data_IF_730933782838
#
_entry.id   IF_730933782838
#
_cell.length_a   1.000
_cell.length_b   1.000
_cell.length_c   1.000
_cell.angle_alpha   90.00
_cell.angle_beta   90.00
_cell.angle_gamma   90.00
#
_symmetry.space_group_name_H-M   'P 1'
#
loop_
_entity.id
_entity.type
_entity.pdbx_description
1 polymer ?
#
# COMPACT_ATOMS: atom_id res chain seq x y z
N UNK A 1 -17.30 46.57 -27.95
CA UNK A 1 -17.87 46.48 -26.69
C UNK A 1 -18.83 45.55 -25.46
N UNK A 2 -19.86 45.54 -26.66
CA UNK A 2 -20.55 44.66 -26.13
C UNK A 2 -20.38 43.60 -25.82
N UNK A 3 -19.47 42.51 -26.97
CA UNK A 3 -19.23 41.23 -26.24
C UNK A 3 -17.95 41.45 -24.92
N UNK A 4 -17.43 42.48 -24.44
CA UNK A 4 -16.54 42.20 -23.25
C UNK A 4 -17.60 42.64 -22.35
N UNK A 5 -19.01 43.14 -22.44
CA UNK A 5 -20.07 43.11 -21.18
C UNK A 5 -20.61 42.29 -21.59
N UNK A 6 -21.13 41.24 -22.66
CA UNK A 6 -21.75 39.95 -22.57
C UNK A 6 -20.80 39.31 -21.63
N UNK A 7 -19.05 38.70 -21.85
CA UNK A 7 -18.63 38.03 -21.22
C UNK A 7 -18.06 38.15 -19.90
N UNK A 8 -18.21 39.19 -19.47
CA UNK A 8 -18.33 40.42 -17.89
C UNK A 8 -19.60 39.99 -17.28
N UNK A 9 -20.58 40.00 -18.43
CA UNK A 9 -21.30 39.30 -17.38
C UNK A 9 -21.77 37.76 -17.05
N UNK A 10 -21.60 37.14 -18.35
CA UNK A 10 -21.51 35.69 -18.14
C UNK A 10 -21.02 34.75 -17.12
N UNK A 11 -19.27 35.46 -17.27
CA UNK A 11 -18.44 35.22 -16.26
C UNK A 11 -19.05 35.22 -14.66
N UNK A 12 -19.79 36.36 -14.70
CA UNK A 12 -20.15 36.73 -13.30
C UNK A 12 -21.25 36.16 -12.75
N UNK A 13 -21.94 35.89 -13.72
CA UNK A 13 -23.63 34.97 -13.29
C UNK A 13 -23.43 33.53 -13.66
N UNK A 14 -22.28 32.48 -14.19
CA UNK A 14 -22.25 31.28 -14.51
C UNK A 14 -21.09 30.73 -14.18
N UNK A 15 -19.82 31.67 -14.56
CA UNK A 15 -18.51 31.18 -14.61
C UNK A 15 -17.69 31.18 -13.54
N UNK A 16 -17.79 31.96 -12.24
CA UNK A 16 -17.84 31.62 -11.02
C UNK A 16 -18.06 30.37 -10.70
N UNK A 17 -19.32 29.76 -10.67
CA UNK A 17 -19.88 28.19 -10.36
C UNK A 17 -19.03 27.25 -10.58
N UNK A 18 -19.08 27.40 -12.83
CA UNK A 18 -18.13 26.40 -13.39
C UNK A 18 -16.43 26.53 -12.16
N UNK A 19 -16.04 27.33 -12.39
CA UNK A 19 -14.78 27.47 -11.84
C UNK A 19 -14.53 27.21 -10.71
N UNK A 20 -15.26 27.29 -9.34
CA UNK A 20 -14.96 26.85 -7.84
C UNK A 20 -15.77 25.31 -7.92
N UNK A 21 -16.75 24.85 -9.39
CA UNK A 21 -17.31 23.62 -9.11
C UNK A 21 -15.87 22.73 -9.81
N UNK A 22 -15.36 22.84 -10.71
CA UNK A 22 -14.05 22.79 -11.52
C UNK A 22 -12.99 22.49 -10.31
N UNK A 23 -12.42 23.27 -10.00
CA UNK A 23 -11.37 23.81 -8.68
C UNK A 23 -11.88 22.57 -7.69
N UNK A 24 -12.98 22.46 -7.37
CA UNK A 24 -13.21 21.54 -5.99
C UNK A 24 -13.36 19.87 -6.68
N UNK A 25 -13.68 19.69 -8.16
CA UNK A 25 -13.70 18.47 -8.67
C UNK A 25 -12.07 18.43 -8.56
N UNK A 26 -11.27 18.95 -9.27
CA UNK A 26 -9.96 18.83 -9.14
C UNK A 26 -9.06 18.87 -7.99
N UNK A 27 -9.85 19.53 -6.87
CA UNK A 27 -9.38 19.08 -5.45
C UNK A 27 -9.32 17.64 -4.90
N UNK A 28 -10.44 17.37 -5.40
CA UNK A 28 -11.21 16.09 -4.76
C UNK A 28 -10.12 15.04 -5.58
N UNK A 29 -9.87 15.34 -6.64
CA UNK A 29 -8.54 14.21 -7.73
C UNK A 29 -7.88 13.79 -6.85
N UNK A 30 -6.92 15.20 -6.65
CA UNK A 30 -5.60 15.42 -6.10
C UNK A 30 -5.67 14.59 -4.90
N UNK A 31 -6.74 14.74 -3.77
CA UNK A 31 -7.11 14.04 -2.62
C UNK A 31 -7.31 12.58 -2.48
N UNK A 32 -7.77 12.16 -3.58
CA UNK A 32 -8.11 10.75 -4.09
C UNK A 32 -6.62 10.12 -4.18
N UNK A 33 -5.49 10.84 -4.97
CA UNK A 33 -4.48 10.09 -5.85
C UNK A 33 -3.76 10.34 -4.57
N UNK A 34 -3.65 11.67 -3.52
CA UNK A 34 -2.80 12.04 -2.29
C UNK A 34 -2.91 10.46 -1.45
N UNK A 35 -4.19 10.35 -1.44
CA UNK A 35 -4.40 9.20 -0.62
C UNK A 35 -4.18 7.59 -1.13
N UNK A 36 -4.46 7.33 -2.24
CA UNK A 36 -3.94 6.38 -3.05
C UNK A 36 -2.31 5.83 -3.25
N UNK A 37 -1.43 7.10 -2.52
CA UNK A 37 -0.30 7.14 -2.95
C UNK A 37 0.44 6.82 -1.59
N UNK A 38 -0.05 7.85 -0.48
CA UNK A 38 0.17 7.64 0.90
C UNK A 38 0.06 5.73 0.93
N UNK A 39 -1.20 5.19 1.17
CA UNK A 39 -1.29 4.39 1.23
C UNK A 39 -0.59 3.09 0.40
N UNK A 40 0.05 3.14 -0.52
CA UNK A 40 0.59 1.78 -1.28
C UNK A 40 2.29 2.95 -0.68
N UNK A 41 2.58 3.62 -0.34
CA UNK A 41 3.98 3.89 0.31
C UNK A 41 3.79 3.68 1.58
N UNK A 42 2.77 3.35 2.50
CA UNK A 42 2.71 2.72 4.06
C UNK A 42 2.39 1.45 3.78
N UNK A 43 1.99 0.98 2.86
CA UNK A 43 2.48 -1.02 2.79
C UNK A 43 3.92 -1.24 2.68
N UNK A 44 4.55 -0.63 1.44
CA UNK A 44 5.99 -0.84 1.02
C UNK A 44 6.70 -0.55 2.80
N UNK A 45 6.80 0.47 3.24
CA UNK A 45 6.94 0.46 4.49
C UNK A 45 6.98 -0.61 5.58
N UNK A 46 5.84 -0.67 5.42
CA UNK A 46 5.38 -2.01 6.14
C UNK A 46 6.01 -3.12 6.08
N UNK A 47 6.20 -2.90 5.06
CA UNK A 47 6.68 -4.48 4.68
C UNK A 47 8.53 -4.63 4.92
N UNK A 48 8.76 -3.64 4.70
CA UNK A 48 10.27 -3.64 5.04
C UNK A 48 10.70 -3.19 6.41
N UNK A 49 9.83 -2.82 7.58
CA UNK A 49 10.00 -3.10 9.08
C UNK A 49 9.68 -4.54 9.26
N UNK A 50 8.28 -5.23 8.80
CA UNK A 50 8.13 -6.63 9.16
C UNK A 50 9.02 -7.58 8.25
N UNK A 51 10.34 -7.06 7.72
CA UNK A 51 10.92 -8.03 7.29
C UNK A 51 12.45 -8.03 8.13
N UNK A 52 12.70 -6.74 8.61
CA UNK A 52 13.52 -6.65 9.95
C UNK A 52 13.14 -6.78 10.89
N UNK A 53 11.47 -7.21 11.66
CA UNK A 53 10.95 -7.50 12.82
C UNK A 53 11.61 -8.94 12.97
N UNK A 54 11.09 -9.87 11.69
CA UNK A 54 10.95 -11.12 10.94
C UNK A 54 12.86 -11.50 11.50
N UNK A 55 13.78 -10.84 10.80
CA UNK A 55 15.13 -11.17 11.02
C UNK A 55 15.44 -11.06 12.74
N UNK A 56 15.56 -9.65 12.81
CA UNK A 56 15.67 -9.64 14.38
C UNK A 56 14.98 -10.81 15.52
N UNK A 57 13.63 -11.08 14.89
CA UNK A 57 13.33 -12.43 16.09
C UNK A 57 13.62 -13.84 15.78
N UNK A 58 14.95 -13.73 14.58
CA UNK A 58 15.64 -15.13 14.41
C UNK A 58 14.31 -15.94 13.40
N UNK A 59 13.00 -15.84 13.37
CA UNK A 59 11.86 -16.50 12.67
C UNK A 59 12.57 -17.48 11.25
N UNK A 60 13.66 -16.88 10.50
CA UNK A 60 14.26 -17.15 9.42
C UNK A 60 14.89 -18.29 9.77
N UNK A 61 15.43 -18.56 11.19
CA UNK A 61 16.61 -19.32 11.65
C UNK A 61 15.81 -20.77 12.04
N UNK A 62 14.90 -20.27 12.88
CA UNK A 62 13.75 -21.06 13.23
C UNK A 62 12.95 -22.41 12.40
N UNK A 63 12.54 -21.46 11.12
CA UNK A 63 12.18 -22.14 10.22
C UNK A 63 12.97 -23.24 9.69
N UNK A 64 14.30 -22.98 9.45
CA UNK A 64 15.58 -23.39 8.52
C UNK A 64 15.85 -24.36 9.33
N UNK A 65 15.66 -24.34 10.69
CA UNK A 65 16.02 -25.37 11.26
C UNK A 65 14.89 -26.64 11.67
N UNK A 66 13.35 -25.99 11.45
CA UNK A 66 12.35 -26.86 11.11
C UNK A 66 12.40 -27.82 10.23
N UNK A 67 12.68 -26.75 9.17
CA UNK A 67 12.68 -27.47 7.37
C UNK A 67 14.17 -28.75 7.50
N UNK A 68 15.00 -28.37 8.11
CA UNK A 68 16.16 -29.77 8.52
C UNK A 68 16.15 -30.78 9.04
N UNK A 69 15.14 -30.48 9.73
CA UNK A 69 14.79 -31.98 10.90
C UNK A 69 13.97 -32.93 9.74
N UNK A 70 13.18 -32.64 8.70
CA UNK A 70 12.55 -33.46 7.49
C UNK A 70 13.59 -34.49 7.35
N UNK A 71 13.22 -35.62 7.00
CA UNK A 71 13.95 -36.89 6.33
C UNK A 71 14.38 -36.49 4.55
N UNK A 72 15.16 -36.71 4.08
CA UNK A 72 15.50 -35.62 2.85
C UNK A 72 14.32 -35.75 1.82
N UNK A 73 13.92 -36.94 1.40
CA UNK A 73 12.16 -37.20 0.25
C UNK A 73 11.56 -36.69 0.74
N UNK A 74 10.98 -36.26 1.83
CA UNK A 74 10.08 -35.51 2.47
C UNK A 74 10.62 -33.86 2.06
N UNK A 75 11.66 -33.51 2.75
CA UNK A 75 12.19 -32.22 2.24
C UNK A 75 12.02 -32.04 0.67
N UNK A 76 12.80 -33.10 -0.32
CA UNK A 76 12.57 -32.78 -1.83
C UNK A 76 11.19 -32.45 -2.39
N UNK A 77 10.25 -33.35 -1.49
CA UNK A 77 8.89 -33.30 -2.10
C UNK A 77 8.12 -31.74 -1.52
N UNK A 78 8.54 -31.14 -0.42
CA UNK A 78 8.33 -29.87 0.01
C UNK A 78 8.75 -29.13 -0.89
N UNK A 79 10.22 -29.01 -0.96
CA UNK A 79 10.76 -27.84 -2.02
C UNK A 79 10.50 -28.19 -3.67
N UNK A 80 9.75 -29.27 -4.01
CA UNK A 80 9.49 -29.29 -5.46
C UNK A 80 7.53 -28.38 -5.25
N UNK A 81 7.08 -28.93 -4.13
CA UNK A 81 5.78 -27.84 -3.64
C UNK A 81 5.87 -26.37 -3.73
N UNK A 82 7.62 -26.03 -3.66
CA UNK A 82 7.51 -24.73 -2.20
C UNK A 82 7.09 -24.05 -1.48
N UNK A 83 7.06 -25.11 -0.80
CA UNK A 83 5.95 -24.88 0.55
C UNK A 83 6.76 -24.26 1.45
N UNK A 84 8.11 -24.41 1.42
CA UNK A 84 9.31 -23.32 2.27
C UNK A 84 8.94 -21.58 1.76
N UNK A 85 9.10 -21.70 0.51
CA UNK A 85 8.84 -20.45 -0.08
C UNK A 85 7.27 -19.50 0.25
N UNK A 86 6.28 -20.69 0.05
CA UNK A 86 4.79 -20.42 0.77
C UNK A 86 4.69 -19.69 1.92
N UNK A 87 5.79 -20.54 2.98
CA UNK A 87 5.21 -20.54 4.35
C UNK A 87 6.39 -18.77 4.79
N UNK A 88 7.49 -18.62 3.91
CA UNK A 88 8.80 -17.52 3.90
C UNK A 88 7.21 -16.30 3.62
N UNK A 89 6.21 -16.00 2.61
CA UNK A 89 5.54 -15.33 1.90
C UNK A 89 4.42 -15.11 3.15
N UNK A 90 3.83 -15.86 3.73
CA UNK A 90 2.81 -15.76 4.46
C UNK A 90 3.40 -15.08 5.83
N UNK A 91 4.61 -15.42 6.72
CA UNK A 91 5.31 -15.35 7.40
C UNK A 91 5.31 -13.43 7.56
N UNK A 92 5.63 -13.28 6.12
CA UNK A 92 5.89 -11.78 5.67
C UNK A 92 4.84 -10.89 5.40
N UNK A 93 3.60 -11.34 5.17
CA UNK A 93 2.31 -11.00 5.20
C UNK A 93 1.78 -10.86 6.58
N UNK A 94 1.91 -11.69 7.60
CA UNK A 94 1.36 -11.90 8.58
C UNK A 94 2.60 -10.57 9.82
N UNK A 95 3.55 -10.55 9.12
CA UNK A 95 4.67 -9.70 9.47
C UNK A 95 3.74 -8.16 9.00
N UNK A 96 3.57 -7.88 7.98
CA UNK A 96 3.17 -6.93 7.30
C UNK A 96 2.34 -6.15 7.94
N UNK A 97 1.45 -7.68 7.82
CA UNK A 97 -0.06 -7.16 8.58
C UNK A 97 -0.06 -6.41 9.74
N UNK A 98 0.94 -6.89 11.25
CA UNK A 98 1.05 -6.76 12.09
C UNK A 98 1.63 -5.17 12.13
N UNK A 99 2.64 -4.64 11.44
CA UNK A 99 3.10 -3.36 11.25
C UNK A 99 2.31 -2.24 10.86
N UNK A 100 1.23 -2.59 10.02
CA UNK A 100 0.37 -1.82 9.77
C UNK A 100 -0.90 -1.26 10.14
N UNK A 101 -1.35 -2.41 11.42
CA UNK A 101 -1.72 -1.70 12.16
C UNK A 101 -1.38 -0.70 13.80
N UNK A 102 0.19 -0.87 13.65
CA UNK A 102 0.69 0.25 14.26
C UNK A 102 0.96 1.53 13.40
N UNK A 103 0.73 1.47 12.37
CA UNK A 103 0.73 2.85 11.18
C UNK A 103 -0.52 3.91 11.88
N UNK A 104 0.24 5.39 11.81
CA UNK A 104 -0.93 6.50 12.02
C UNK A 104 -2.30 6.58 11.36
N UNK A 105 -1.83 5.69 9.65
CA UNK A 105 -2.77 5.33 8.51
C UNK A 105 -3.46 4.20 8.60
N UNK A 106 -3.22 3.23 9.19
CA UNK A 106 -3.36 1.97 9.19
C UNK A 106 -4.89 1.82 9.41
N UNK A 107 -5.64 1.14 9.00
CA UNK A 107 -6.82 0.77 8.59
C UNK A 107 -7.00 -0.80 9.27
#
# INVERSE_FOLDING_TARGET
>A
MEALFSWITEFFSTGIYELITGAFASLIEWLMLLKLKTMLWTLDFSWKIANTLIANLGVTSALNAAWGSFDSVTLSNLMFFKVPDAVNMILSALGTRFVLRFLPMGW
#
